data_IF_851494445181
#
_entry.id   IF_851494445181
#
_cell.length_a   1.000
_cell.length_b   1.000
_cell.length_c   1.000
_cell.angle_alpha   90.00
_cell.angle_beta   90.00
_cell.angle_gamma   90.00
#
_symmetry.space_group_name_H-M   'P 1'
#
loop_
_entity.id
_entity.type
_entity.pdbx_description
1 polymer ?
#
# COMPACT_ATOMS: atom_id res chain seq x y z
N UNK A 1 2.81 -46.21 -0.10
CA UNK A 1 2.71 -45.48 -1.46
C UNK A 1 2.28 -44.04 -1.14
N UNK A 2 2.69 -43.13 -2.23
CA UNK A 2 3.09 -41.49 -2.13
C UNK A 2 2.18 -40.53 -1.65
N UNK A 3 2.69 -40.03 -0.87
CA UNK A 3 2.75 -38.20 -0.89
C UNK A 3 1.39 -37.08 -1.35
N UNK A 4 0.92 -36.72 -0.38
CA UNK A 4 0.39 -35.35 -0.95
C UNK A 4 0.02 -34.81 0.12
N UNK A 5 0.44 -33.53 0.71
CA UNK A 5 -0.03 -32.65 1.19
C UNK A 5 1.06 -31.73 2.55
N UNK A 6 2.43 -31.97 2.06
CA UNK A 6 3.12 -30.63 2.51
C UNK A 6 3.15 -29.46 1.66
N UNK A 7 1.99 -28.25 1.98
CA UNK A 7 1.47 -27.46 1.69
C UNK A 7 2.54 -27.07 1.76
N UNK A 8 4.12 -26.10 0.42
CA UNK A 8 4.98 -25.50 0.64
C UNK A 8 4.75 -24.25 1.72
N UNK A 9 6.02 -24.25 2.39
CA UNK A 9 5.69 -23.30 3.31
C UNK A 9 7.05 -21.96 2.44
N UNK A 10 6.69 -21.80 1.50
CA UNK A 10 7.30 -20.29 0.39
C UNK A 10 6.19 -19.70 0.21
N UNK A 11 7.11 -18.52 0.63
CA UNK A 11 6.06 -16.96 -0.41
C UNK A 11 5.01 -16.76 0.04
N UNK A 12 4.59 -16.72 1.42
CA UNK A 12 2.98 -15.61 1.98
C UNK A 12 3.82 -14.36 2.15
N UNK A 13 4.20 -13.82 1.86
CA UNK A 13 4.53 -11.72 2.02
C UNK A 13 2.64 -11.74 2.33
N UNK A 14 3.02 -11.46 3.34
CA UNK A 14 1.64 -11.52 4.45
C UNK A 14 1.66 -9.63 3.64
N UNK A 15 0.76 -9.36 2.56
CA UNK A 15 0.22 -7.99 2.54
C UNK A 15 -0.74 -7.49 3.33
N UNK A 16 0.04 -6.45 3.98
CA UNK A 16 -0.61 -6.44 5.23
C UNK A 16 -1.24 -5.23 4.80
N UNK A 17 -2.61 -5.46 4.67
CA UNK A 17 -3.71 -4.84 4.45
C UNK A 17 -4.27 -3.79 5.23
N UNK A 18 -3.95 -2.31 4.96
CA UNK A 18 -4.36 -1.07 5.87
C UNK A 18 -5.54 -1.38 6.10
N UNK A 19 -5.78 -1.08 7.41
CA UNK A 19 -7.40 -0.90 7.79
C UNK A 19 -7.56 0.83 8.10
N UNK A 20 -7.87 1.25 6.71
CA UNK A 20 -8.49 2.61 6.86
C UNK A 20 -9.34 2.91 7.94
N UNK A 21 -9.76 2.95 9.09
CA UNK A 21 -11.06 3.68 9.78
C UNK A 21 -11.61 4.87 8.77
N UNK A 22 -12.76 4.28 8.00
CA UNK A 22 -13.36 5.39 7.07
C UNK A 22 -13.92 6.49 7.54
N UNK A 23 -14.00 6.96 9.25
CA UNK A 23 -14.31 8.05 9.80
C UNK A 23 -13.81 9.22 9.49
N UNK A 24 -12.09 9.04 9.63
CA UNK A 24 -11.39 10.34 10.01
C UNK A 24 -9.94 10.51 9.49
N UNK A 25 -9.34 9.23 8.75
CA UNK A 25 -7.83 9.78 8.10
C UNK A 25 -8.10 10.19 7.25
N UNK A 26 -7.00 10.61 7.01
CA UNK A 26 -6.27 11.79 5.48
C UNK A 26 -5.94 9.99 5.04
N UNK A 27 -6.99 9.81 3.80
CA UNK A 27 -5.93 8.82 3.05
C UNK A 27 -4.51 8.71 2.61
N UNK A 28 -4.22 10.14 2.15
CA UNK A 28 -2.79 10.63 1.67
C UNK A 28 -1.64 10.18 3.22
N UNK A 29 -2.29 10.35 4.05
CA UNK A 29 -1.39 10.51 5.19
C UNK A 29 -1.49 9.21 6.01
N UNK A 30 -2.14 8.48 5.50
CA UNK A 30 -2.31 7.09 6.23
C UNK A 30 -1.41 6.19 4.72
N UNK A 31 -1.06 6.44 3.83
CA UNK A 31 -0.67 5.97 2.67
C UNK A 31 0.65 6.15 2.64
N UNK A 32 0.86 7.57 3.06
CA UNK A 32 2.34 7.96 3.74
C UNK A 32 3.40 7.34 5.10
N UNK A 33 2.31 7.13 6.30
CA UNK A 33 2.72 6.65 7.13
C UNK A 33 2.73 4.93 6.67
N UNK A 34 2.34 4.55 6.07
CA UNK A 34 2.45 2.50 5.56
C UNK A 34 3.86 2.58 4.76
N UNK A 35 4.20 4.00 3.78
CA UNK A 35 5.18 3.78 2.64
C UNK A 35 6.26 3.93 3.22
N UNK A 36 6.49 5.06 4.23
CA UNK A 36 7.75 5.66 4.12
C UNK A 36 8.75 5.17 5.34
N UNK A 37 9.68 4.99 5.11
CA UNK A 37 10.43 3.98 5.69
C UNK A 37 11.54 4.69 6.42
N UNK A 38 12.13 4.77 7.93
CA UNK A 38 12.76 5.85 8.40
C UNK A 38 14.34 5.48 7.65
N UNK A 39 14.60 4.43 7.36
CA UNK A 39 15.79 4.63 5.85
C UNK A 39 15.36 4.92 4.50
N UNK A 40 14.52 5.92 4.90
CA UNK A 40 14.45 6.22 2.69
C UNK A 40 15.42 7.64 2.99
N UNK A 41 16.58 7.96 2.15
CA UNK A 41 16.70 9.18 1.61
C UNK A 41 15.68 10.04 1.11
N UNK A 42 15.60 11.59 1.21
CA UNK A 42 15.37 12.49 0.68
C UNK A 42 14.40 12.46 -0.52
N UNK A 43 15.22 11.97 -1.40
CA UNK A 43 14.41 12.08 -2.93
C UNK A 43 13.96 10.58 -3.16
N UNK A 44 13.66 9.30 -2.32
CA UNK A 44 12.69 8.70 -2.16
C UNK A 44 11.24 8.84 -1.71
N UNK A 45 12.01 9.76 -0.68
CA UNK A 45 10.68 10.19 -0.05
C UNK A 45 9.65 11.30 -0.84
N UNK A 46 10.96 12.57 -1.73
CA UNK A 46 9.71 12.90 -2.54
C UNK A 46 9.08 12.25 -3.80
N UNK A 47 9.89 11.19 -3.81
CA UNK A 47 9.12 10.46 -4.98
C UNK A 47 7.97 9.68 -4.83
N UNK A 48 7.75 8.94 -3.22
CA UNK A 48 7.06 8.23 -3.00
C UNK A 48 5.29 9.32 -2.83
N UNK A 49 6.15 10.73 -2.44
CA UNK A 49 4.85 11.66 -2.46
C UNK A 49 3.83 11.71 -3.14
N UNK A 50 4.98 11.89 -4.48
CA UNK A 50 4.61 12.20 -5.97
C UNK A 50 3.67 10.97 -6.36
N UNK A 51 4.46 9.54 -6.12
CA UNK A 51 3.57 8.42 -6.37
C UNK A 51 2.06 8.32 -5.91
N UNK A 52 2.27 8.72 -3.88
CA UNK A 52 0.96 8.81 -3.49
C UNK A 52 -0.65 9.67 -4.13
N UNK A 53 0.41 11.28 -4.44
CA UNK A 53 -0.53 12.03 -4.91
C UNK A 53 -1.25 11.64 -6.18
N UNK A 54 -0.78 11.08 -7.30
CA UNK A 54 -0.64 10.68 -8.39
C UNK A 54 -1.82 9.30 -8.40
N UNK A 55 -1.50 8.61 -7.46
CA UNK A 55 -2.32 7.44 -7.09
C UNK A 55 -4.19 8.44 -7.05
N UNK A 56 -3.90 8.88 -5.83
CA UNK A 56 -5.18 9.39 -5.52
C UNK A 56 -6.10 10.15 -6.27
N UNK A 57 -5.09 10.98 -7.06
CA UNK A 57 -5.60 11.99 -8.10
C UNK A 57 -6.74 11.03 -9.58
N UNK A 58 -5.79 10.19 -9.51
CA UNK A 58 -6.24 8.84 -10.80
C UNK A 58 -7.81 8.13 -9.99
N UNK A 59 -7.37 7.78 -8.67
CA UNK A 59 -8.68 6.87 -7.96
C UNK A 59 -10.35 8.21 -7.72
N UNK A 60 -9.70 9.52 -7.85
CA UNK A 60 -10.62 10.22 -7.79
C UNK A 60 -11.26 10.63 -9.10
N UNK A 61 -10.43 10.91 -10.02
CA UNK A 61 -10.87 10.91 -11.38
C UNK A 61 -11.81 9.74 -12.00
N UNK A 62 -11.73 8.12 -11.79
CA UNK A 62 -12.47 7.24 -11.74
C UNK A 62 -13.79 7.08 -10.65
N UNK A 63 -13.61 7.81 -9.89
CA UNK A 63 -14.82 7.80 -9.37
C UNK A 63 -16.04 8.73 -9.87
N UNK A 64 -14.92 9.56 -9.92
CA UNK A 64 -16.21 11.19 -10.21
C UNK A 64 -16.57 10.97 -11.61
N UNK A 65 -15.97 9.41 -12.29
CA UNK A 65 -16.47 9.06 -13.78
C UNK A 65 -17.55 7.93 -13.73
N UNK A 66 -18.07 8.01 -12.88
CA UNK A 66 -19.02 6.93 -12.56
C UNK A 66 -20.48 7.30 -11.94
#
# INVERSE_FOLDING_TARGET
MKDANQLDTENKSVARCLFIDGGLQDLRQALLDALISPNMSKEELQQCQKDIDAFLKEREEHLKSR
#
